data_IF_959054439585
#
_entry.id   IF_959054439585
#
_cell.length_a   1.000
_cell.length_b   1.000
_cell.length_c   1.000
_cell.angle_alpha   90.00
_cell.angle_beta   90.00
_cell.angle_gamma   90.00
#
_symmetry.space_group_name_H-M   'P 1'
#
loop_
_entity.id
_entity.type
_entity.pdbx_description
1 polymer ?
#
# COMPACT_ATOMS: atom_id res chain seq x y z
N UNK A 1 -3.65 -12.97 13.82
CA UNK A 1 -3.69 -11.75 13.97
C UNK A 1 -3.69 -11.55 15.28
N UNK A 2 -3.30 -10.39 16.20
CA UNK A 2 -3.95 -9.47 17.28
C UNK A 2 -5.04 -9.04 17.00
N UNK A 3 -6.26 -9.40 17.19
CA UNK A 3 -7.57 -9.08 16.39
C UNK A 3 -8.37 -7.72 17.11
N UNK A 4 -7.08 -6.69 17.52
CA UNK A 4 -7.44 -5.17 17.82
C UNK A 4 -7.56 -4.23 16.66
N UNK A 5 -8.65 -3.49 16.93
CA UNK A 5 -9.31 -2.68 16.04
C UNK A 5 -9.09 -1.60 16.33
N UNK A 6 -8.36 0.04 15.25
CA UNK A 6 -8.74 0.95 15.67
C UNK A 6 -9.99 1.45 16.26
N UNK A 7 -10.06 2.44 17.03
CA UNK A 7 -11.88 3.21 16.92
C UNK A 7 -11.84 4.32 16.21
N UNK A 8 -12.82 4.31 15.68
CA UNK A 8 -13.32 5.06 14.20
C UNK A 8 -12.89 6.62 14.50
N UNK A 9 -13.46 6.84 15.80
CA UNK A 9 -13.00 8.34 16.56
C UNK A 9 -11.61 8.56 16.12
N UNK A 10 -10.82 8.14 16.12
CA UNK A 10 -9.29 8.58 15.97
C UNK A 10 -8.67 9.03 14.83
N UNK A 11 -9.79 8.44 13.65
CA UNK A 11 -9.69 9.61 12.39
C UNK A 11 -10.60 10.36 12.28
N UNK A 12 -10.72 11.40 11.02
CA UNK A 12 -9.09 11.94 11.00
C UNK A 12 -7.77 11.99 12.60
N UNK A 13 -7.03 11.94 12.85
CA UNK A 13 -5.91 11.92 13.95
C UNK A 13 -5.99 13.64 13.81
N UNK A 14 -7.04 14.73 13.43
CA UNK A 14 -7.16 16.08 13.89
C UNK A 14 -6.67 17.08 14.83
N UNK A 15 -6.80 16.09 15.95
CA UNK A 15 -6.16 17.09 17.32
C UNK A 15 -5.02 15.80 18.07
N UNK A 16 -4.17 16.72 18.81
CA UNK A 16 -3.18 15.87 19.65
C UNK A 16 -3.67 14.40 20.45
N UNK A 17 -4.70 14.40 20.82
CA UNK A 17 -5.07 13.09 21.70
C UNK A 17 -5.35 12.26 20.41
N UNK A 18 -5.91 12.27 19.37
CA UNK A 18 -6.15 11.70 17.96
C UNK A 18 -5.16 10.97 17.67
N UNK A 19 -4.10 11.56 17.09
CA UNK A 19 -2.37 11.69 17.04
C UNK A 19 -2.08 10.50 17.74
N UNK A 20 -2.14 10.49 18.69
CA UNK A 20 -1.47 10.21 20.19
C UNK A 20 -2.21 8.46 20.07
N UNK A 21 -3.00 8.73 20.17
CA UNK A 21 -4.16 7.27 19.97
C UNK A 21 -3.98 6.32 18.90
N UNK A 22 -4.29 7.29 17.09
CA UNK A 22 -4.01 6.70 16.24
C UNK A 22 -2.06 5.94 16.02
N UNK A 23 -0.78 7.01 16.32
CA UNK A 23 0.03 6.38 16.50
C UNK A 23 0.04 5.63 17.77
N UNK A 24 0.01 5.29 18.88
CA UNK A 24 -0.17 3.92 19.37
C UNK A 24 -0.89 2.64 19.38
N UNK A 25 -1.56 2.78 18.09
CA UNK A 25 -2.19 1.75 17.40
C UNK A 25 -1.40 1.49 16.39
N UNK A 26 -0.54 1.86 15.43
CA UNK A 26 0.22 1.55 14.34
C UNK A 26 1.77 1.04 15.33
N UNK A 27 1.90 1.67 16.16
CA UNK A 27 3.30 1.51 17.04
C UNK A 27 2.84 0.02 17.44
N UNK A 28 1.99 -0.32 18.03
CA UNK A 28 1.18 -1.38 18.45
C UNK A 28 0.53 -2.54 17.80
N UNK A 29 -0.22 -2.71 18.12
CA UNK A 29 -1.38 -3.60 17.65
C UNK A 29 -1.24 -3.72 15.85
N UNK A 30 -1.01 -2.76 15.17
CA UNK A 30 -1.37 -2.30 13.76
C UNK A 30 0.53 -2.57 13.53
N UNK A 31 1.39 -2.53 14.37
CA UNK A 31 2.95 -2.73 14.08
C UNK A 31 3.34 -3.36 12.64
N UNK A 32 3.52 -2.19 12.06
CA UNK A 32 4.27 -2.47 10.53
C UNK A 32 5.39 -3.05 10.29
N UNK A 33 6.61 -3.69 11.18
CA UNK A 33 7.36 -4.79 11.47
C UNK A 33 6.87 -5.68 11.79
N UNK A 34 5.43 -6.04 12.78
CA UNK A 34 5.44 -7.44 12.88
C UNK A 34 4.21 -8.00 11.69
N UNK A 35 3.78 -7.14 11.28
CA UNK A 35 3.00 -7.41 9.67
C UNK A 35 4.04 -7.84 8.34
N UNK A 36 5.36 -7.07 8.42
CA UNK A 36 6.16 -7.61 7.33
C UNK A 36 6.98 -8.74 7.73
N UNK A 37 7.25 -8.89 9.20
CA UNK A 37 8.08 -10.22 9.59
C UNK A 37 7.60 -11.52 9.46
N UNK A 38 6.07 -11.68 9.11
CA UNK A 38 5.29 -12.80 8.85
C UNK A 38 4.78 -13.02 7.58
N UNK A 39 5.09 -12.34 6.72
CA UNK A 39 5.60 -12.20 5.38
C UNK A 39 6.16 -13.45 4.40
N UNK A 40 7.56 -14.02 4.77
CA UNK A 40 8.04 -14.69 4.09
C UNK A 40 7.80 -15.92 4.21
N UNK A 41 7.18 -16.08 5.47
CA UNK A 41 6.60 -17.48 6.52
C UNK A 41 5.13 -17.72 5.78
N UNK A 42 4.32 -16.74 5.32
CA UNK A 42 3.17 -16.87 4.52
C UNK A 42 3.11 -17.32 3.08
N UNK A 43 4.63 -16.56 2.12
CA UNK A 43 4.85 -16.70 0.55
C UNK A 43 5.58 -18.42 0.99
N UNK A 44 6.22 -18.54 1.98
CA UNK A 44 6.54 -20.09 1.83
C UNK A 44 5.22 -21.25 1.85
N UNK A 45 4.67 -21.29 3.67
CA UNK A 45 3.19 -21.69 3.35
C UNK A 45 2.53 -21.92 2.08
N UNK A 46 2.08 -20.99 1.76
CA UNK A 46 1.40 -21.17 0.47
C UNK A 46 1.60 -21.69 -1.05
N UNK A 47 3.22 -21.78 -1.07
CA UNK A 47 4.23 -22.12 -1.83
C UNK A 47 3.79 -23.89 -1.79
N UNK A 48 4.56 -24.04 -0.41
CA UNK A 48 3.91 -25.54 -0.17
C UNK A 48 3.22 -26.07 -0.27
N UNK A 49 1.85 -25.41 0.29
CA UNK A 49 0.70 -25.96 0.01
C UNK A 49 -0.20 -26.27 -1.48
N UNK A 50 0.75 -25.02 -2.20
CA UNK A 50 0.28 -25.25 -3.62
C UNK A 50 0.98 -26.27 -4.62
N UNK A 51 1.86 -26.89 -3.93
CA UNK A 51 3.30 -27.70 -4.53
C UNK A 51 3.92 -27.15 -5.59
N UNK A 52 4.27 -25.82 -5.40
CA UNK A 52 5.05 -24.96 -5.94
C UNK A 52 4.24 -24.31 -6.95
N UNK A 53 3.13 -24.33 -7.38
CA UNK A 53 2.45 -24.05 -8.36
C UNK A 53 2.23 -22.62 -8.00
N UNK A 54 2.21 -22.07 -7.03
CA UNK A 54 2.21 -20.45 -6.45
C UNK A 54 3.49 -20.25 -6.26
N UNK A 55 4.09 -19.48 -6.83
CA UNK A 55 5.99 -19.06 -6.59
C UNK A 55 6.45 -17.48 -7.50
N UNK A 56 5.54 -17.23 -8.01
CA UNK A 56 5.02 -15.68 -8.18
C UNK A 56 4.03 -14.98 -7.04
N UNK A 57 4.80 -13.64 -6.43
CA UNK A 57 4.11 -12.80 -5.77
C UNK A 57 4.29 -11.28 -6.47
N UNK A 58 2.65 -10.45 -5.76
CA UNK A 58 2.74 -9.10 -5.78
C UNK A 58 2.16 -8.39 -4.83
N UNK A 59 2.33 -7.25 -4.25
CA UNK A 59 1.77 -6.29 -3.09
C UNK A 59 1.10 -5.79 -4.11
N UNK A 60 -0.25 -5.40 -2.84
CA UNK A 60 -1.23 -4.23 -2.91
C UNK A 60 -0.75 -3.47 -1.16
N UNK A 61 -0.51 -2.32 -1.48
CA UNK A 61 -0.83 -1.54 -0.01
C UNK A 61 -1.43 -0.60 0.09
N UNK A 62 -1.93 -0.39 1.19
CA UNK A 62 -3.04 0.72 1.37
C UNK A 62 -2.67 1.55 3.04
N UNK A 63 -2.67 3.08 2.38
CA UNK A 63 -2.91 3.94 3.89
C UNK A 63 -1.24 3.45 4.43
N UNK A 64 -0.82 3.20 5.44
CA UNK A 64 0.31 3.00 6.42
C UNK A 64 1.13 1.55 5.58
N UNK A 65 0.33 0.76 5.22
CA UNK A 65 0.67 -0.66 4.43
C UNK A 65 1.98 0.20 3.47
N UNK A 66 2.11 0.85 3.59
CA UNK A 66 3.43 1.37 2.42
C UNK A 66 4.34 2.17 3.11
N UNK A 67 4.34 1.79 3.95
CA UNK A 67 5.11 2.77 5.21
C UNK A 67 4.98 3.25 6.65
N UNK A 68 5.83 3.07 7.92
CA UNK A 68 7.52 3.08 7.70
C UNK A 68 7.67 1.71 8.90
N UNK A 69 8.35 0.90 9.82
CA UNK A 69 10.26 1.48 9.47
C UNK A 69 10.99 0.25 8.94
N UNK A 70 11.87 0.59 8.92
CA UNK A 70 12.97 -0.38 8.29
C UNK A 70 13.03 -2.08 7.59
N UNK A 71 11.51 -1.96 7.36
CA UNK A 71 10.98 -3.33 7.02
C UNK A 71 9.83 -2.61 5.69
N UNK A 72 9.84 -2.78 4.80
CA UNK A 72 8.96 -1.63 4.09
C UNK A 72 8.51 -2.64 3.38
N UNK A 73 7.40 -3.37 3.39
CA UNK A 73 6.41 -4.34 2.72
C UNK A 73 6.52 -4.36 1.47
N UNK A 74 6.25 -3.25 0.75
CA UNK A 74 6.50 -3.09 -0.65
C UNK A 74 7.47 -2.21 -1.17
N UNK A 75 8.65 -2.17 -0.37
CA UNK A 75 9.53 -1.26 -0.94
C UNK A 75 11.65 -1.66 -0.27
N UNK A 76 10.91 -2.81 0.83
CA UNK A 76 12.27 -4.00 0.88
C UNK A 76 12.12 -5.16 0.05
N UNK A 77 11.15 -5.92 0.25
CA UNK A 77 10.82 -6.28 -0.96
C UNK A 77 10.04 -5.17 -2.07
N UNK A 78 10.39 -5.92 -3.23
CA UNK A 78 10.31 -4.36 -4.24
C UNK A 78 11.84 -4.23 -3.94
N UNK A 79 12.98 -4.64 -3.21
CA UNK A 79 13.99 -4.17 -2.83
C UNK A 79 14.91 -5.21 -3.28
N UNK A 80 16.48 -5.16 -3.28
CA UNK A 80 17.23 -6.69 -3.28
C UNK A 80 17.49 -7.39 -2.67
N UNK A 81 15.69 -7.84 -2.48
CA UNK A 81 15.46 -9.17 -1.41
C UNK A 81 14.55 -10.19 -1.80
N UNK A 82 13.39 -9.41 -2.17
CA UNK A 82 12.71 -9.41 -3.42
C UNK A 82 11.51 -10.68 -3.62
N UNK A 83 11.14 -11.12 -2.66
CA UNK A 83 9.75 -12.54 -3.13
C UNK A 83 8.60 -11.80 -3.39
N UNK A 84 8.39 -10.61 -4.29
CA UNK A 84 7.88 -10.44 -5.38
C UNK A 84 7.72 -9.66 -6.56
N UNK A 85 7.40 -9.64 -7.75
CA UNK A 85 7.82 -9.65 -8.85
C UNK A 85 7.22 -8.17 -9.28
N UNK A 86 6.05 -7.75 -9.06
CA UNK A 86 5.80 -6.38 -8.94
C UNK A 86 4.78 -5.52 -7.59
N UNK A 87 4.65 -4.31 -7.63
CA UNK A 87 3.69 -3.95 -6.65
C UNK A 87 2.95 -2.77 -7.06
N UNK A 88 1.93 -2.51 -6.22
CA UNK A 88 0.66 -1.29 -6.16
C UNK A 88 0.65 -0.74 -5.21
N UNK A 89 0.38 0.19 -4.45
CA UNK A 89 0.39 1.13 -3.35
C UNK A 89 -0.97 2.31 -3.47
N UNK A 90 -2.07 1.80 -2.90
CA UNK A 90 -3.18 3.08 -2.93
C UNK A 90 -3.55 3.94 -1.53
N UNK A 91 -3.74 5.23 -2.07
CA UNK A 91 -3.59 6.10 -1.18
C UNK A 91 -3.09 6.35 0.00
N UNK A 92 -1.81 6.33 -0.29
CA UNK A 92 0.03 6.04 0.24
C UNK A 92 0.02 7.06 1.13
N UNK A 93 -0.08 6.75 2.57
CA UNK A 93 0.26 7.42 3.87
C UNK A 93 1.77 7.93 3.95
N UNK A 94 2.43 8.64 4.71
CA UNK A 94 3.55 8.92 4.77
C UNK A 94 4.74 8.97 3.55
N UNK A 95 4.05 9.19 2.43
CA UNK A 95 5.17 8.94 1.00
C UNK A 95 6.31 10.18 1.65
N UNK A 96 7.40 10.09 0.94
CA UNK A 96 8.34 10.98 0.77
C UNK A 96 8.97 10.49 -0.30
N UNK A 97 9.68 11.48 -1.27
CA UNK A 97 10.72 11.55 -2.36
C UNK A 97 11.63 10.79 -2.71
N UNK A 98 12.29 10.15 -1.22
CA UNK A 98 13.58 9.35 -1.35
C UNK A 98 13.02 7.61 -1.30
N UNK A 99 11.70 7.34 -0.94
CA UNK A 99 11.67 6.03 -0.91
C UNK A 99 11.36 5.40 -2.81
N UNK A 100 11.11 6.18 -3.43
CA UNK A 100 11.45 5.81 -4.78
C UNK A 100 12.52 5.48 -5.00
N UNK A 101 13.81 6.39 -4.46
CA UNK A 101 15.34 5.46 -5.06
C UNK A 101 15.48 4.09 -4.24
N UNK A 102 14.67 3.39 -3.51
CA UNK A 102 14.55 2.25 -2.87
C UNK A 102 14.07 0.94 -3.51
N UNK A 103 13.47 1.27 -4.81
CA UNK A 103 12.62 0.52 -5.27
C UNK A 103 13.07 0.01 -6.77
N UNK A 104 13.14 -1.34 -6.75
CA UNK A 104 14.00 -1.93 -7.78
C UNK A 104 13.32 -3.10 -8.68
N UNK A 105 11.54 -3.33 -8.72
CA UNK A 105 10.71 -3.86 -9.36
C UNK A 105 9.44 -3.16 -9.33
N UNK A 106 8.96 -3.24 -10.65
CA UNK A 106 7.98 -2.44 -11.03
C UNK A 106 7.29 -2.08 -10.29
N UNK A 107 6.16 -0.43 -9.96
CA UNK A 107 5.50 -0.28 -8.95
C UNK A 107 4.52 0.78 -9.57
N UNK A 108 3.57 0.48 -9.26
CA UNK A 108 2.70 1.27 -9.34
C UNK A 108 1.86 2.26 -8.33
N UNK A 109 1.46 3.33 -8.26
CA UNK A 109 1.13 4.30 -7.30
C UNK A 109 -0.41 5.05 -7.30
N UNK A 110 -1.15 5.25 -6.61
CA UNK A 110 -2.91 5.55 -7.05
C UNK A 110 -3.20 6.74 -5.62
N UNK A 111 -2.49 7.62 -5.60
CA UNK A 111 -2.77 8.70 -4.45
C UNK A 111 -4.34 9.28 -4.79
N UNK A 112 -4.87 9.81 -3.34
CA UNK A 112 -6.34 10.18 -2.94
C UNK A 112 -6.17 11.96 -3.12
N UNK A 113 -6.91 12.40 -3.53
CA UNK A 113 -7.24 14.22 -3.04
C UNK A 113 -7.09 14.62 -2.09
N UNK A 114 -6.43 13.45 -1.25
CA UNK A 114 -5.92 14.04 0.15
C UNK A 114 -4.28 14.07 0.35
N UNK A 115 -3.51 12.98 -0.28
CA UNK A 115 -2.16 13.01 -0.33
C UNK A 115 -1.57 14.00 -1.21
N UNK A 116 -0.25 14.58 -0.77
CA UNK A 116 0.38 15.37 -0.90
C UNK A 116 1.30 15.57 -2.24
N UNK A 117 0.64 16.57 -3.12
CA UNK A 117 1.42 16.30 -4.15
C UNK A 117 2.46 16.85 -4.68
N UNK A 118 2.99 17.77 -4.49
CA UNK A 118 4.87 17.72 -4.13
C UNK A 118 5.40 16.80 -3.61
N UNK A 119 4.99 16.07 -2.95
CA UNK A 119 5.74 15.01 -2.54
C UNK A 119 5.38 13.59 -3.32
N UNK A 120 4.08 13.90 -4.42
CA UNK A 120 3.35 12.49 -4.70
C UNK A 120 4.72 13.01 -6.03
N UNK A 121 4.85 14.15 -6.66
CA UNK A 121 5.91 14.72 -7.71
C UNK A 121 7.11 13.94 -7.95
N UNK A 122 7.39 14.51 -6.35
CA UNK A 122 8.86 13.89 -6.06
C UNK A 122 9.17 12.79 -5.98
N UNK A 123 8.26 12.04 -5.57
CA UNK A 123 8.26 10.32 -5.59
C UNK A 123 8.23 9.90 -7.02
N UNK A 124 7.62 10.14 -8.29
CA UNK A 124 7.35 10.12 -9.18
C UNK A 124 8.91 10.44 -9.97
N UNK A 125 9.64 11.51 -9.43
CA UNK A 125 10.44 11.85 -10.26
C UNK A 125 11.91 11.29 -10.09
N UNK A 126 11.98 10.77 -8.84
CA UNK A 126 12.87 9.26 -8.49
C UNK A 126 12.53 8.26 -8.75
N UNK A 127 11.66 7.97 -8.93
CA UNK A 127 11.25 6.39 -9.00
C UNK A 127 11.53 6.02 -10.42
N UNK A 128 12.66 4.99 -10.95
CA UNK A 128 12.93 4.60 -11.68
C UNK A 128 13.29 3.23 -12.40
N UNK A 129 12.04 2.63 -11.84
CA UNK A 129 11.36 1.38 -12.35
C UNK A 129 10.37 1.69 -13.75
N UNK A 130 9.85 0.50 -14.25
CA UNK A 130 8.61 0.72 -14.65
C UNK A 130 7.50 1.24 -14.09
N UNK A 131 6.48 1.92 -14.30
CA UNK A 131 5.83 2.88 -13.03
C UNK A 131 4.41 2.98 -14.12
N UNK A 132 3.14 2.71 -13.09
CA UNK A 132 1.89 3.44 -13.16
C UNK A 132 1.92 4.29 -11.91
N UNK A 133 1.75 5.78 -12.61
CA UNK A 133 1.47 7.00 -11.20
C UNK A 133 0.14 7.29 -11.48
N UNK A 134 -1.14 7.54 -11.20
CA UNK A 134 -2.31 8.38 -11.48
C UNK A 134 -3.31 8.56 -9.84
N UNK A 135 -3.14 10.03 -10.06
CA UNK A 135 -4.16 10.47 -8.75
C UNK A 135 -5.59 10.47 -9.39
N UNK A 136 -5.72 10.11 -8.46
CA UNK A 136 -7.71 9.98 -8.25
C UNK A 136 -8.26 11.16 -7.37
N UNK A 137 -8.25 12.48 -7.76
CA UNK A 137 -7.80 13.97 -7.44
C UNK A 137 -9.55 14.25 -6.77
N UNK A 138 -10.33 13.45 -6.61
CA UNK A 138 -11.71 13.47 -6.18
C UNK A 138 -12.01 12.42 -5.44
N UNK A 139 -11.67 11.41 -5.58
CA UNK A 139 -11.43 10.51 -4.32
C UNK A 139 -10.91 10.71 -2.84
N UNK A 140 -11.49 10.17 -1.41
CA UNK A 140 -10.50 10.18 -0.49
C UNK A 140 -9.96 8.93 -0.09
N UNK A 141 -9.02 9.56 0.60
CA UNK A 141 -8.01 8.53 1.27
C UNK A 141 -8.79 7.45 1.63
N UNK A 142 -8.73 6.44 1.42
CA UNK A 142 -9.37 4.71 2.05
C UNK A 142 -10.79 4.86 1.28
N UNK A 143 -10.41 4.98 0.24
CA UNK A 143 -11.51 4.45 -0.63
C UNK A 143 -11.79 2.93 -1.32
N UNK A 144 -10.33 2.72 -1.63
CA UNK A 144 -10.50 1.26 -1.82
C UNK A 144 -10.78 0.35 -0.37
N UNK A 145 -10.45 0.97 0.43
CA UNK A 145 -10.47 0.64 2.12
C UNK A 145 -11.96 1.11 2.56
N UNK A 146 -11.81 0.54 4.16
CA UNK A 146 -13.10 1.16 4.99
C UNK A 146 -13.29 2.30 4.58
N UNK A 147 -13.05 3.06 3.25
CA UNK A 147 -13.93 4.40 3.21
C UNK A 147 -14.97 4.58 1.79
N UNK A 148 -14.79 3.25 1.01
CA UNK A 148 -15.41 3.40 -0.40
C UNK A 148 -17.05 3.29 -0.08
N UNK A 149 -17.41 4.67 -0.52
CA UNK A 149 -18.78 4.87 -0.58
C UNK A 149 -19.28 4.17 -2.40
N UNK A 150 -19.97 2.64 -1.78
CA UNK A 150 -19.86 1.70 -3.09
C UNK A 150 -21.84 1.89 -3.44
N UNK A 151 -22.56 3.22 -2.63
CA UNK A 151 -23.89 3.43 -3.24
C UNK A 151 -23.63 5.05 -4.02
N UNK A 152 -23.04 5.65 -3.46
CA UNK A 152 -22.42 6.73 -4.81
C UNK A 152 -22.27 5.95 -6.26
N UNK A 153 -22.87 6.02 -6.88
CA UNK A 153 -22.49 5.46 -8.54
C UNK A 153 -21.01 6.02 -9.13
N UNK A 154 -20.71 7.36 -9.04
CA UNK A 154 -19.16 7.76 -9.01
C UNK A 154 -17.72 7.19 -7.98
N UNK A 155 -17.90 7.42 -6.79
CA UNK A 155 -17.10 6.59 -5.83
C UNK A 155 -17.37 4.59 -6.36
N UNK A 156 -18.41 4.46 -6.47
CA UNK A 156 -18.45 3.27 -6.90
C UNK A 156 -17.32 2.98 -8.45
N UNK A 157 -17.26 3.73 -9.55
CA UNK A 157 -16.95 3.71 -10.75
C UNK A 157 -15.50 3.39 -10.44
N UNK A 158 -15.06 4.38 -9.60
CA UNK A 158 -13.66 4.92 -9.72
C UNK A 158 -13.57 3.92 -8.67
N UNK A 159 -13.66 3.22 -7.43
CA UNK A 159 -13.69 1.73 -7.12
C UNK A 159 -12.82 0.94 -7.83
N UNK A 160 -14.10 0.58 -8.88
CA UNK A 160 -13.93 -0.97 -10.06
C UNK A 160 -12.89 -0.40 -10.53
N UNK A 161 -13.23 1.11 -11.27
CA UNK A 161 -11.92 1.04 -12.48
C UNK A 161 -10.13 0.87 -11.80
N UNK A 162 -10.09 1.44 -10.42
CA UNK A 162 -8.53 1.39 -9.70
C UNK A 162 -8.37 -0.15 -9.48
N UNK A 163 -9.27 -1.14 -9.11
CA UNK A 163 -8.90 -2.35 -9.02
C UNK A 163 -9.02 -2.91 -10.26
N UNK A 164 -9.05 -2.47 -11.27
CA UNK A 164 -8.79 -2.69 -12.51
C UNK A 164 -7.40 -2.28 -13.33
N UNK A 165 -6.87 -1.03 -12.82
CA UNK A 165 -5.74 -0.39 -13.13
C UNK A 165 -4.49 -1.26 -12.08
N UNK A 166 -4.72 -1.28 -10.71
CA UNK A 166 -3.92 -2.41 -9.77
C UNK A 166 -3.89 -3.66 -11.14
N UNK A 167 -4.61 -4.15 -10.73
CA UNK A 167 -4.68 -5.44 -12.05
C UNK A 167 -4.13 -5.60 -13.27
N UNK A 168 -4.24 -4.67 -13.79
CA UNK A 168 -3.51 -4.37 -14.97
C UNK A 168 -1.93 -3.99 -15.35
N UNK A 169 -1.39 -3.62 -14.13
CA UNK A 169 -0.27 -3.32 -13.29
C UNK A 169 0.44 -4.27 -13.05
N UNK A 170 -0.07 -4.91 -12.31
CA UNK A 170 0.26 -6.41 -11.74
C UNK A 170 0.05 -7.72 -12.53
N UNK A 171 -0.84 -7.74 -13.54
CA UNK A 171 -0.72 -9.29 -14.34
C UNK A 171 0.18 -9.23 -14.72
N UNK A 172 0.61 -8.25 -15.91
CA UNK A 172 2.09 -8.21 -17.07
C UNK A 172 3.22 -8.56 -15.55
N UNK A 173 3.48 -9.59 -14.91
CA UNK A 173 4.65 -9.81 -14.01
C UNK A 173 4.24 -11.15 -13.27
N UNK A 174 2.61 -11.20 -13.43
CA UNK A 174 2.83 -12.44 -12.73
C UNK A 174 2.52 -13.32 -13.54
N UNK A 175 2.40 -13.35 -15.01
CA UNK A 175 2.20 -14.36 -15.85
C UNK A 175 3.82 -14.50 -16.22
#
# INVERSE_FOLDING_TARGET
MKGEVADHSWVPPDTDEKMKAFSAFIEGPASIPDAAGVIPAILEDVMEKSGGKISRWAALGFCWGYKEYRTQVVASESGPGTPFVAAAVAHPSFLTPEDASKITIPFCILPSMNEDQEVCMGFEANLKVEKHIETFADMPHGWMAARGDLADAHSRAEFEREYSVVGSSLKRYLS
#
